data_IF_271754028433
#
_entry.id   IF_271754028433
#
_cell.length_a   1.000
_cell.length_b   1.000
_cell.length_c   1.000
_cell.angle_alpha   90.00
_cell.angle_beta   90.00
_cell.angle_gamma   90.00
#
_symmetry.space_group_name_H-M   'P 1'
#
loop_
_entity.id
_entity.type
_entity.pdbx_description
1 polymer ?
#
# COMPACT_ATOMS: atom_id res chain seq x y z
N UNK A 1 -45.81 -10.67 -10.93
CA UNK A 1 -45.10 -10.39 -9.74
C UNK A 1 -44.11 -11.91 -10.03
N UNK A 2 -44.09 -13.00 -9.93
CA UNK A 2 -42.82 -13.61 -10.57
C UNK A 2 -41.57 -12.73 -11.41
N UNK A 3 -42.20 -12.40 -12.49
CA UNK A 3 -41.29 -11.79 -13.47
C UNK A 3 -41.13 -10.26 -13.08
N UNK A 4 -41.41 -9.52 -12.27
CA UNK A 4 -40.73 -8.29 -11.73
C UNK A 4 -39.59 -8.84 -10.67
N UNK A 5 -39.57 -9.68 -10.11
CA UNK A 5 -38.81 -10.26 -9.14
C UNK A 5 -37.63 -10.58 -9.82
N UNK A 6 -37.64 -11.23 -10.81
CA UNK A 6 -36.68 -12.06 -11.40
C UNK A 6 -36.15 -10.22 -12.35
N UNK A 7 -36.41 -9.74 -12.61
CA UNK A 7 -35.82 -8.39 -13.30
C UNK A 7 -34.86 -7.95 -12.42
N UNK A 8 -35.39 -7.58 -11.20
CA UNK A 8 -35.07 -6.89 -9.98
C UNK A 8 -33.42 -7.69 -9.45
N UNK A 9 -33.55 -9.27 -9.19
CA UNK A 9 -32.41 -10.10 -9.72
C UNK A 9 -31.36 -10.06 -10.29
N UNK A 10 -31.82 -9.90 -11.68
CA UNK A 10 -30.89 -9.49 -12.83
C UNK A 10 -29.92 -8.26 -12.44
N UNK A 11 -30.94 -7.33 -12.30
CA UNK A 11 -30.12 -5.85 -12.06
C UNK A 11 -29.28 -6.00 -10.86
N UNK A 12 -29.33 -6.37 -10.02
CA UNK A 12 -28.80 -6.52 -8.64
C UNK A 12 -27.41 -7.36 -9.28
N UNK A 13 -27.87 -8.35 -9.85
CA UNK A 13 -26.10 -8.94 -10.50
C UNK A 13 -25.41 -8.74 -11.41
N UNK A 14 -25.63 -7.54 -12.15
CA UNK A 14 -25.16 -6.37 -13.01
C UNK A 14 -24.52 -5.45 -12.43
N UNK A 15 -24.89 -4.92 -11.05
CA UNK A 15 -24.03 -3.84 -10.70
C UNK A 15 -22.96 -4.76 -9.60
N UNK A 16 -22.71 -6.09 -9.57
CA UNK A 16 -21.69 -6.76 -8.70
C UNK A 16 -20.63 -6.82 -9.86
N UNK A 17 -20.75 -6.87 -10.79
CA UNK A 17 -19.97 -7.12 -12.00
C UNK A 17 -18.64 -6.26 -12.54
N UNK A 18 -19.06 -4.90 -11.89
CA UNK A 18 -18.19 -4.10 -12.02
C UNK A 18 -17.49 -2.90 -11.11
N UNK A 19 -17.74 -3.86 -9.68
CA UNK A 19 -16.52 -3.77 -8.76
C UNK A 19 -15.34 -3.66 -9.16
N UNK A 20 -14.40 -3.02 -9.87
CA UNK A 20 -13.29 -2.33 -9.82
C UNK A 20 -12.51 -3.05 -8.78
N UNK A 21 -11.55 -3.66 -8.56
CA UNK A 21 -11.18 -4.42 -7.31
C UNK A 21 -9.94 -3.33 -7.07
N UNK A 22 -9.65 -2.41 -5.97
CA UNK A 22 -8.68 -1.75 -5.46
C UNK A 22 -7.74 -2.43 -4.68
N UNK A 23 -6.34 -2.03 -4.63
CA UNK A 23 -5.28 -2.52 -3.68
C UNK A 23 -6.14 -2.43 -2.35
N UNK A 24 -5.96 -3.53 -1.12
CA UNK A 24 -5.88 -3.05 -0.38
C UNK A 24 -4.64 -3.11 0.75
N UNK A 25 -4.76 -1.99 2.15
CA UNK A 25 -4.03 -1.96 3.10
C UNK A 25 -4.80 -2.33 4.27
N UNK A 26 -3.73 -3.32 5.05
CA UNK A 26 -4.53 -4.04 6.48
C UNK A 26 -6.33 -4.12 5.88
N UNK A 27 -6.48 -4.76 5.01
CA UNK A 27 -7.94 -4.90 4.59
C UNK A 27 -8.61 -3.69 3.80
N UNK A 28 -8.18 -2.39 4.00
CA UNK A 28 -8.71 -1.30 3.90
C UNK A 28 -8.46 -1.14 2.03
N UNK A 29 -9.54 -0.89 1.48
CA UNK A 29 -9.33 -0.76 0.32
C UNK A 29 -9.01 0.35 -0.25
N UNK A 30 -8.11 1.00 -1.20
CA UNK A 30 -7.32 2.34 -1.65
C UNK A 30 -8.23 2.89 -2.13
N UNK A 31 -9.43 3.17 -2.32
CA UNK A 31 -10.50 3.60 -3.21
C UNK A 31 -11.31 4.82 -2.62
N UNK A 32 -10.83 5.32 -1.45
CA UNK A 32 -11.87 6.28 -0.20
C UNK A 32 -10.82 7.66 -0.44
N UNK A 33 -11.34 8.55 -0.10
CA UNK A 33 -11.23 9.92 0.85
C UNK A 33 -9.86 9.57 1.51
N UNK A 34 -8.81 10.16 2.22
CA UNK A 34 -7.86 10.33 3.01
C UNK A 34 -8.36 10.63 4.19
N UNK A 35 -9.90 10.81 4.23
CA UNK A 35 -10.61 11.14 5.74
C UNK A 35 -11.03 9.86 6.12
N UNK A 36 -11.97 9.07 5.01
CA UNK A 36 -12.54 7.80 5.30
C UNK A 36 -11.65 6.96 5.10
N UNK A 37 -10.24 6.53 5.04
CA UNK A 37 -9.73 6.29 5.17
C UNK A 37 -8.73 6.12 6.51
N UNK A 38 -8.39 7.53 6.91
CA UNK A 38 -7.85 7.65 8.52
C UNK A 38 -8.47 7.24 9.65
N UNK A 39 -9.98 7.31 9.24
CA UNK A 39 -11.19 6.81 10.29
C UNK A 39 -11.06 5.05 10.47
N UNK A 40 -10.68 4.74 9.33
CA UNK A 40 -10.74 3.13 8.92
C UNK A 40 -8.92 2.44 9.76
N UNK A 41 -7.65 3.36 9.68
CA UNK A 41 -6.82 2.84 10.49
C UNK A 41 -6.87 3.15 11.96
N UNK A 42 -7.50 4.63 12.50
CA UNK A 42 -7.62 4.48 13.30
C UNK A 42 -8.73 3.76 14.30
N UNK A 43 -10.02 3.07 13.43
CA UNK A 43 -10.38 1.81 14.24
C UNK A 43 -9.13 0.34 14.20
N UNK A 44 -8.17 0.66 13.45
CA UNK A 44 -7.43 -0.61 13.66
C UNK A 44 -6.03 -0.01 14.87
N UNK A 45 -6.34 1.08 15.69
CA UNK A 45 -5.39 1.09 16.61
C UNK A 45 -4.09 2.07 15.97
N UNK A 46 -3.99 2.71 14.86
CA UNK A 46 -3.35 3.78 14.03
C UNK A 46 -3.60 4.83 14.29
N UNK A 47 -2.31 5.47 14.57
CA UNK A 47 -2.71 7.01 15.50
C UNK A 47 -2.06 7.87 14.10
N UNK A 48 -2.56 9.24 14.05
CA UNK A 48 -2.24 10.40 13.63
C UNK A 48 -1.01 11.18 13.91
N UNK A 49 0.26 11.42 13.20
CA UNK A 49 1.32 12.14 13.32
C UNK A 49 1.00 13.25 12.87
N UNK A 50 0.25 14.67 13.70
CA UNK A 50 0.31 15.91 13.06
C UNK A 50 1.79 16.77 12.80
N UNK A 51 3.14 16.41 13.34
CA UNK A 51 4.14 16.97 13.09
C UNK A 51 4.84 16.73 12.08
N UNK A 52 4.34 15.24 11.75
CA UNK A 52 5.68 14.76 10.39
C UNK A 52 4.75 15.11 9.26
N UNK A 53 3.33 14.76 9.56
CA UNK A 53 2.25 14.97 8.25
C UNK A 53 2.24 16.21 8.20
N UNK A 54 2.52 17.53 8.95
CA UNK A 54 3.24 19.20 8.32
C UNK A 54 4.07 18.76 7.53
N UNK A 55 5.31 18.09 7.71
CA UNK A 55 6.52 18.16 7.16
C UNK A 55 7.01 17.63 6.12
N UNK A 56 5.58 16.64 5.43
CA UNK A 56 5.78 16.34 4.30
C UNK A 56 4.79 17.19 3.36
N UNK A 57 4.27 18.07 3.69
CA UNK A 57 3.32 18.74 2.80
C UNK A 57 2.05 18.46 2.29
N UNK A 58 1.15 19.01 1.53
CA UNK A 58 -0.13 18.24 0.71
C UNK A 58 0.47 17.33 0.25
N UNK A 59 -0.80 15.99 0.39
CA UNK A 59 -0.97 14.81 -0.94
C UNK A 59 -0.25 13.99 0.01
N UNK A 60 -0.10 14.02 1.76
CA UNK A 60 0.66 12.87 2.81
C UNK A 60 0.40 13.24 3.97
N UNK A 61 -0.24 12.03 4.23
CA UNK A 61 -0.26 11.87 6.25
C UNK A 61 0.46 11.25 6.65
N UNK A 62 0.99 11.17 7.81
CA UNK A 62 2.05 10.20 8.54
C UNK A 62 0.88 9.97 9.71
N UNK A 63 0.97 8.70 10.27
CA UNK A 63 0.96 7.51 11.00
C UNK A 63 1.58 6.69 11.85
N UNK A 64 1.46 6.60 12.51
CA UNK A 64 2.14 5.52 13.51
C UNK A 64 1.21 4.34 14.17
N UNK A 65 1.94 2.91 14.60
CA UNK A 65 0.92 2.22 14.48
C UNK A 65 1.90 0.88 14.56
N UNK A 66 1.30 -0.64 14.84
CA UNK A 66 1.24 -1.68 14.41
C UNK A 66 1.47 -2.34 13.06
N UNK A 67 2.54 -3.03 12.72
CA UNK A 67 2.01 -3.88 11.20
C UNK A 67 2.82 -5.02 11.58
N UNK A 68 2.19 -6.36 11.48
CA UNK A 68 2.67 -7.40 11.47
C UNK A 68 3.10 -7.69 12.60
N UNK A 69 3.14 -7.10 13.90
CA UNK A 69 3.51 -7.03 15.37
C UNK A 69 4.67 -6.24 15.48
N UNK A 70 5.23 -5.57 14.70
CA UNK A 70 5.89 -4.69 14.67
C UNK A 70 5.56 -3.26 14.71
N UNK A 71 6.57 -2.30 15.42
CA UNK A 71 6.34 -0.83 15.36
C UNK A 71 6.47 -0.29 14.08
N UNK A 72 5.78 0.58 13.56
CA UNK A 72 5.45 0.97 12.25
C UNK A 72 5.30 2.42 12.21
N UNK A 73 6.04 3.10 11.53
CA UNK A 73 5.28 4.36 10.45
C UNK A 73 4.67 4.05 9.23
N UNK A 74 3.42 4.61 9.02
CA UNK A 74 2.34 4.63 7.71
C UNK A 74 2.78 5.92 7.46
N UNK A 75 3.11 5.92 5.95
CA UNK A 75 3.02 7.17 5.32
C UNK A 75 1.38 6.76 4.01
N UNK A 76 0.55 8.14 4.47
CA UNK A 76 -0.60 7.21 3.38
C UNK A 76 -0.43 8.61 2.02
N UNK A 77 -0.39 8.61 0.59
CA UNK A 77 -0.33 9.69 -0.05
C UNK A 77 -1.91 9.46 -0.59
N UNK A 78 -2.27 10.53 -1.35
CA UNK A 78 -3.58 11.27 -1.49
C UNK A 78 -3.48 11.84 -2.51
N UNK A 79 -4.56 11.87 -3.88
CA UNK A 79 -3.90 13.83 -4.40
C UNK A 79 -4.92 14.37 -3.73
N UNK A 80 -3.69 15.94 -3.86
CA UNK A 80 -4.44 16.95 -3.05
C UNK A 80 -5.71 17.04 -3.20
N UNK A 81 -5.96 17.60 -4.51
CA UNK A 81 -7.31 17.80 -5.09
C UNK A 81 -8.54 16.96 -4.79
N UNK A 82 -8.80 15.83 -5.74
CA UNK A 82 -9.76 15.13 -5.30
C UNK A 82 -9.42 13.92 -3.56
N UNK A 83 -8.70 14.12 -3.04
CA UNK A 83 -7.97 13.43 -1.63
C UNK A 83 -8.48 12.15 -2.18
N UNK A 84 -8.36 11.56 -2.98
CA UNK A 84 -8.49 10.18 -3.21
C UNK A 84 -7.07 9.69 -2.93
N UNK A 85 -7.08 8.21 -1.95
CA UNK A 85 -6.09 7.58 -1.36
C UNK A 85 -5.65 6.42 -2.62
N UNK A 86 -4.13 7.36 -2.90
CA UNK A 86 -3.26 5.72 -3.76
C UNK A 86 -2.21 5.17 -3.33
N UNK A 87 -1.69 5.31 -2.51
CA UNK A 87 -0.68 4.87 -1.60
C UNK A 87 -0.65 4.78 -0.38
N UNK A 88 0.41 3.62 0.14
CA UNK A 88 0.86 3.60 1.67
C UNK A 88 1.94 2.70 1.43
N UNK A 89 3.05 3.76 1.97
CA UNK A 89 3.88 3.29 2.39
C UNK A 89 4.09 2.90 4.08
N UNK A 90 5.04 1.63 4.19
CA UNK A 90 5.45 1.54 5.63
C UNK A 90 7.03 1.60 5.64
N UNK A 91 7.25 1.81 6.92
CA UNK A 91 9.25 1.68 7.08
C UNK A 91 8.67 1.37 8.67
N UNK A 92 9.84 -0.03 8.78
CA UNK A 92 10.29 -0.82 10.21
C UNK A 92 11.83 -0.50 10.19
N UNK A 93 11.63 -0.27 11.64
CA UNK A 93 13.34 0.40 11.70
C UNK A 93 13.66 -0.40 12.67
N UNK A 94 14.60 -1.46 12.75
CA UNK A 94 15.95 -1.91 13.07
C UNK A 94 17.23 -1.46 12.99
N UNK A 95 17.88 -1.70 14.46
CA UNK A 95 18.96 -1.42 14.88
C UNK A 95 20.53 -1.81 13.94
N UNK A 96 19.84 -2.54 13.29
CA UNK A 96 21.13 -3.59 12.02
C UNK A 96 20.61 -4.30 10.93
N UNK A 97 21.03 -4.03 9.42
CA UNK A 97 20.66 -5.07 8.94
C UNK A 97 20.81 -6.72 9.15
N UNK A 98 21.63 -7.39 9.88
CA UNK A 98 21.34 -8.27 10.56
C UNK A 98 20.02 -8.95 11.12
N UNK A 99 19.30 -8.04 11.99
CA UNK A 99 18.15 -8.26 12.70
C UNK A 99 17.44 -7.63 11.21
N UNK A 100 16.93 -6.86 10.71
CA UNK A 100 15.95 -6.86 9.74
C UNK A 100 16.12 -7.86 8.64
N UNK A 101 16.89 -8.77 8.30
CA UNK A 101 16.61 -9.67 7.57
C UNK A 101 15.80 -11.16 7.77
N UNK A 102 15.43 -11.19 8.65
CA UNK A 102 14.60 -12.34 9.04
C UNK A 102 13.53 -11.61 8.78
N UNK A 103 12.97 -10.26 9.38
CA UNK A 103 11.17 -9.57 9.06
C UNK A 103 11.01 -9.63 7.84
N UNK A 104 12.46 -9.15 6.91
CA UNK A 104 12.32 -9.15 5.71
C UNK A 104 11.74 -9.82 5.04
N UNK A 105 12.41 -11.38 4.89
CA UNK A 105 12.17 -12.77 4.29
C UNK A 105 10.68 -13.27 4.83
N UNK A 106 10.30 -12.94 6.14
CA UNK A 106 8.90 -13.45 6.69
C UNK A 106 7.78 -12.55 6.35
N UNK A 107 8.16 -11.22 6.06
CA UNK A 107 7.29 -10.32 5.12
C UNK A 107 7.17 -10.46 3.59
N UNK A 108 8.32 -10.91 2.94
CA UNK A 108 7.96 -11.50 1.47
C UNK A 108 7.36 -12.55 1.50
N UNK A 109 7.50 -13.61 2.50
CA UNK A 109 6.81 -14.77 2.46
C UNK A 109 5.22 -14.57 3.02
N UNK A 110 4.51 -14.30 3.88
CA UNK A 110 3.18 -13.68 4.07
C UNK A 110 2.45 -12.54 2.63
N UNK A 111 3.00 -11.94 2.02
CA UNK A 111 2.79 -11.37 0.87
C UNK A 111 2.56 -12.04 -0.55
N UNK A 112 3.61 -13.47 -0.50
CA UNK A 112 3.34 -14.17 -1.17
C UNK A 112 2.33 -15.22 -1.01
N UNK A 113 2.12 -15.62 0.31
CA UNK A 113 0.36 -15.94 0.81
C UNK A 113 -0.60 -15.73 0.61
N UNK A 114 -0.47 -14.40 0.63
CA UNK A 114 -1.69 -13.57 0.91
C UNK A 114 -1.79 -13.02 -0.99
N UNK A 115 -1.64 -13.40 -1.71
CA UNK A 115 -1.38 -12.57 -3.36
C UNK A 115 -0.54 -13.74 -4.09
N UNK A 116 -1.42 -15.08 -3.98
CA UNK A 116 -0.49 -16.09 -4.88
C UNK A 116 -0.41 -16.45 -6.33
N UNK A 117 -1.10 -15.12 -6.70
CA UNK A 117 -1.04 -14.87 -8.45
C UNK A 117 0.00 -14.24 -8.46
N UNK A 118 0.53 -13.40 -7.31
CA UNK A 118 1.30 -11.98 -7.81
C UNK A 118 2.65 -12.56 -8.01
N UNK A 119 2.89 -11.71 -9.13
CA UNK A 119 4.35 -11.69 -10.14
C UNK A 119 5.49 -11.33 -9.43
N UNK A 120 6.46 -11.35 -9.66
CA UNK A 120 7.81 -10.55 -8.08
C UNK A 120 8.79 -10.66 -9.26
N UNK A 121 9.63 -9.81 -8.66
CA UNK A 121 10.88 -10.00 -9.41
C UNK A 121 11.75 -9.12 -8.04
N UNK A 122 13.32 -9.77 -7.93
CA UNK A 122 14.17 -9.43 -6.94
C UNK A 122 15.19 -8.31 -7.12
N UNK A 123 15.44 -7.17 -6.40
CA UNK A 123 16.60 -6.34 -6.71
C UNK A 123 17.59 -7.28 -5.73
N UNK A 124 18.87 -6.78 -6.42
CA UNK A 124 20.65 -7.10 -5.64
C UNK A 124 20.90 -6.29 -5.32
N UNK A 125 21.78 -6.09 -4.20
CA UNK A 125 22.94 -4.80 -3.75
C UNK A 125 24.22 -5.37 -4.44
N UNK A 126 25.10 -4.54 -4.06
CA UNK A 126 26.57 -4.87 -5.22
C UNK A 126 27.05 -6.18 -4.92
N UNK A 127 26.89 -6.79 -3.32
CA UNK A 127 27.12 -7.93 -2.60
C UNK A 127 26.39 -9.35 -3.10
N UNK A 128 25.45 -8.92 -4.22
CA UNK A 128 24.50 -10.21 -4.76
C UNK A 128 23.15 -10.45 -3.90
N UNK A 129 23.15 -10.09 -2.67
CA UNK A 129 21.72 -9.91 -1.52
C UNK A 129 21.05 -9.66 -1.93
N UNK A 130 19.81 -9.85 -1.42
CA UNK A 130 18.28 -9.09 -2.25
C UNK A 130 18.17 -8.43 -0.99
N UNK A 131 17.90 -7.25 -1.57
CA UNK A 131 17.83 -6.23 -1.09
C UNK A 131 16.28 -4.79 -1.27
N UNK A 132 15.80 -6.13 -2.55
CA UNK A 132 14.32 -5.48 -2.94
C UNK A 132 13.46 -6.37 -3.64
N UNK A 133 12.10 -6.08 -3.03
CA UNK A 133 11.48 -6.91 -4.02
C UNK A 133 10.11 -6.34 -4.44
N UNK A 134 10.05 -6.15 -5.99
CA UNK A 134 8.33 -6.08 -6.35
C UNK A 134 7.37 -7.12 -6.77
N UNK A 135 6.01 -6.38 -5.96
CA UNK A 135 5.26 -7.89 -6.26
C UNK A 135 4.08 -6.97 -7.21
N UNK A 136 3.97 -7.44 -8.41
CA UNK A 136 2.79 -6.76 -8.99
C UNK A 136 1.15 -7.73 -8.89
N UNK A 137 0.70 -6.88 -8.69
CA UNK A 137 -0.55 -7.70 -7.97
C UNK A 137 -1.75 -7.73 -8.97
N UNK A 138 -2.12 -8.81 -9.50
CA UNK A 138 -3.62 -8.67 -10.89
C UNK A 138 -4.50 -8.63 -10.28
N UNK A 139 -5.36 -8.52 -11.20
CA UNK A 139 -6.83 -8.38 -10.96
C UNK A 139 -7.04 -10.12 -10.60
N UNK A 140 -8.08 -10.81 -9.81
CA UNK A 140 -8.36 -11.44 -10.05
C UNK A 140 -9.99 -12.24 -10.90
N UNK A 141 -10.16 -11.44 -11.65
CA UNK A 141 -11.00 -11.48 -12.87
C UNK A 141 -10.52 -11.30 -14.08
N UNK A 142 -9.03 -10.44 -13.89
CA UNK A 142 -8.47 -10.11 -15.28
C UNK A 142 -6.96 -10.24 -15.56
N UNK A 143 -6.18 -10.01 -16.18
CA UNK A 143 -4.77 -10.13 -16.19
C UNK A 143 -4.25 -8.58 -15.80
N UNK A 144 -5.35 -7.88 -15.96
CA UNK A 144 -4.90 -6.60 -15.32
C UNK A 144 -4.45 -6.65 -13.89
N UNK A 145 -3.25 -5.43 -13.80
CA UNK A 145 -2.63 -5.21 -12.13
C UNK A 145 -3.12 -4.59 -11.92
N UNK A 146 -4.14 -4.68 -10.66
CA UNK A 146 -4.64 -3.45 -9.91
C UNK A 146 -3.84 -2.89 -8.52
N UNK A 147 -2.42 -3.68 -8.54
CA UNK A 147 -2.24 -2.87 -7.05
C UNK A 147 -0.23 -3.53 -7.87
N UNK A 148 0.79 -2.52 -6.84
CA UNK A 148 2.43 -2.76 -7.28
C UNK A 148 2.73 -2.61 -5.51
N UNK A 149 3.39 -3.74 -4.68
CA UNK A 149 3.98 -3.35 -3.75
C UNK A 149 5.27 -3.43 -3.73
N UNK A 150 6.14 -2.54 -3.55
CA UNK A 150 7.75 -2.50 -3.03
C UNK A 150 7.87 -2.97 -1.91
N UNK A 151 9.22 -3.80 -1.40
CA UNK A 151 9.13 -4.19 -0.45
C UNK A 151 10.98 -3.76 -0.86
N UNK A 152 11.62 -2.92 0.58
CA UNK A 152 12.92 -2.61 0.63
C UNK A 152 13.55 -2.33 1.63
N UNK A 153 15.25 -3.21 1.45
CA UNK A 153 15.66 -3.41 2.99
C UNK A 153 16.98 -2.22 2.98
N UNK A 154 16.61 -1.03 3.45
CA UNK A 154 17.48 0.01 3.33
C UNK A 154 18.52 -0.08 4.07
N UNK A 155 19.60 0.11 4.19
CA UNK A 155 20.83 0.33 5.20
C UNK A 155 21.18 1.98 5.02
N UNK A 156 21.09 2.54 5.93
CA UNK A 156 21.28 4.18 5.96
C UNK A 156 23.13 4.08 6.49
N UNK A 157 24.22 4.20 5.69
CA UNK A 157 25.72 4.29 5.79
C UNK A 157 25.89 5.80 6.85
N UNK A 158 24.98 5.90 7.54
CA UNK A 158 24.97 7.14 8.70
C UNK A 158 25.92 6.54 9.32
N UNK A 159 27.48 7.30 9.46
CA UNK A 159 28.66 7.06 10.20
C UNK A 159 28.44 7.26 11.49
N UNK A 160 27.08 7.31 12.14
CA UNK A 160 26.77 7.79 13.27
C UNK A 160 25.68 6.97 13.99
N UNK A 161 24.97 6.24 12.72
CA UNK A 161 23.98 4.95 13.14
C UNK A 161 23.54 4.27 12.33
N UNK A 162 24.26 2.84 12.71
CA UNK A 162 23.81 2.05 12.04
C UNK A 162 22.09 1.09 11.32
N UNK A 163 21.36 2.34 11.29
CA UNK A 163 19.99 2.32 11.18
C UNK A 163 19.83 1.53 9.58
N UNK A 164 18.76 0.54 10.12
CA UNK A 164 18.54 -0.25 8.46
C UNK A 164 16.77 -0.08 8.93
N UNK A 165 15.87 0.06 7.80
CA UNK A 165 14.46 0.06 7.35
C UNK A 165 14.24 -0.91 6.83
N UNK A 166 13.24 -1.47 7.08
CA UNK A 166 12.20 -1.93 6.24
C UNK A 166 10.97 -1.31 5.31
N UNK A 167 11.47 -0.56 4.16
CA UNK A 167 10.23 -0.28 3.71
C UNK A 167 9.00 -1.42 2.25
N UNK A 168 8.02 -0.81 2.86
CA UNK A 168 6.71 -1.48 2.02
C UNK A 168 6.20 -0.28 1.25
N UNK A 169 5.63 -0.07 -0.02
CA UNK A 169 5.28 0.75 -0.78
C UNK A 169 3.87 -0.35 -1.40
N UNK A 170 2.84 0.08 -0.68
CA UNK A 170 1.40 -0.43 -1.67
C UNK A 170 1.01 0.63 -2.32
N UNK A 171 0.94 0.48 -3.99
CA UNK A 171 0.40 1.61 -4.80
C UNK A 171 -1.14 1.13 -5.44
N UNK A 172 -1.73 1.37 -5.41
CA UNK A 172 -3.48 1.16 -6.46
C UNK A 172 -3.17 2.11 -7.87
N UNK A 173 -3.09 1.04 -8.75
CA UNK A 173 -2.36 1.28 -10.32
C UNK A 173 -3.19 2.48 -10.62
N UNK A 174 -4.49 2.28 -10.55
CA UNK A 174 -5.53 2.68 -11.42
C UNK A 174 -5.46 4.40 -10.43
N UNK A 175 -5.87 4.82 -9.21
CA UNK A 175 -5.91 5.28 -8.30
C UNK A 175 -4.56 6.67 -8.17
N UNK A 176 -3.39 6.00 -8.09
CA UNK A 176 -2.20 6.90 -8.68
C UNK A 176 -2.25 7.08 -10.51
N UNK A 177 -2.58 6.37 -10.90
CA UNK A 177 -2.91 7.08 -12.84
C UNK A 177 -3.77 8.18 -12.57
N UNK A 178 -4.71 8.10 -12.13
CA UNK A 178 -6.26 9.27 -11.88
C UNK A 178 -5.12 10.75 -11.11
N UNK A 179 -4.66 10.19 -9.98
CA UNK A 179 -3.68 11.09 -9.22
C UNK A 179 -2.96 12.34 -10.41
N UNK A 180 -2.28 11.25 -11.06
CA UNK A 180 -1.30 11.56 -12.12
C UNK A 180 -1.46 12.85 -13.06
N UNK A 181 -2.71 12.53 -13.62
CA UNK A 181 -3.29 13.39 -14.60
C UNK A 181 -3.88 14.33 -13.89
N UNK A 182 -4.40 14.21 -12.89
CA UNK A 182 -5.29 15.65 -12.66
C UNK A 182 -4.01 16.49 -11.94
N UNK A 183 -2.92 16.11 -11.93
CA UNK A 183 -1.69 16.89 -11.55
C UNK A 183 -1.18 17.76 -12.88
N UNK A 184 -1.71 16.66 -14.20
CA UNK A 184 -0.97 17.54 -15.60
C UNK A 184 -1.77 18.11 -16.26
N UNK A 185 -2.78 18.50 -15.65
CA UNK A 185 -4.00 19.50 -16.09
C UNK A 185 -3.53 20.81 -15.43
N UNK A 186 -2.90 21.13 -14.96
CA UNK A 186 -2.41 22.52 -14.65
C UNK A 186 -0.71 22.87 -15.17
N UNK A 187 -0.39 21.79 -15.82
CA UNK A 187 0.31 22.54 -16.95
C UNK A 187 0.00 22.52 -18.64
#
# INVERSE_FOLDING_TARGET
MKKIISVLFALCLCVAASAQQHMKFMGIPLDGTIDNFALKLKAKGVTYDAAKSRALGPGAKVYNGTFMGEKATFMVFFNAKSRIVFGVSVELSYSSVELARVPFTNIAGQLLKKYPKAVYGANKDSNGDTNGLTFFIPNEADTEKIGVIIQTLNNSQSPLKDDCTIGLMYTDVENFKKSEALNNEDL
#
